data_IF_307375770494
#
_entry.id   IF_307375770494
#
_cell.length_a   1.000
_cell.length_b   1.000
_cell.length_c   1.000
_cell.angle_alpha   90.00
_cell.angle_beta   90.00
_cell.angle_gamma   90.00
#
_symmetry.space_group_name_H-M   'P 1'
#
loop_
_entity.id
_entity.type
_entity.pdbx_description
1 polymer ?
#
# COMPACT_ATOMS: atom_id res chain seq x y z
N UNK A 1 -18.58 9.85 2.68
CA UNK A 1 -16.98 10.18 2.86
C UNK A 1 -15.88 9.98 1.43
N UNK A 2 -14.97 10.61 1.60
CA UNK A 2 -14.27 10.34 0.38
C UNK A 2 -13.07 9.75 1.15
N UNK A 3 -12.56 8.56 0.84
CA UNK A 3 -11.71 7.81 0.98
C UNK A 3 -10.41 7.34 -0.14
N UNK A 4 -9.08 6.98 0.67
CA UNK A 4 -8.18 7.25 -0.02
C UNK A 4 -7.08 5.85 0.00
N UNK A 5 -6.71 5.73 -0.74
CA UNK A 5 -6.14 4.19 -0.97
C UNK A 5 -3.97 4.90 -0.70
N UNK A 6 -3.62 4.77 0.62
CA UNK A 6 -2.11 5.13 0.79
C UNK A 6 -1.14 3.63 0.44
N UNK A 7 -0.39 4.12 -0.78
CA UNK A 7 0.97 3.35 -0.91
C UNK A 7 1.69 3.26 -0.54
N UNK A 8 2.14 1.87 -0.20
CA UNK A 8 3.60 1.70 0.27
C UNK A 8 4.49 2.38 0.47
N UNK A 9 5.20 3.02 -0.70
CA UNK A 9 6.21 3.93 -0.75
C UNK A 9 5.94 5.20 -0.14
N UNK A 10 4.78 6.06 0.31
CA UNK A 10 4.36 7.34 0.98
C UNK A 10 4.71 6.67 2.44
N UNK A 11 4.47 5.57 2.82
CA UNK A 11 4.08 4.99 4.30
C UNK A 11 5.80 4.75 4.54
N UNK A 12 6.77 4.25 3.46
CA UNK A 12 8.20 3.35 3.89
C UNK A 12 9.12 5.17 3.30
N UNK A 13 8.83 6.63 2.76
CA UNK A 13 9.60 7.32 2.56
C UNK A 13 9.34 7.73 4.27
N UNK A 14 8.29 7.82 5.02
CA UNK A 14 8.20 8.47 6.35
C UNK A 14 9.33 7.37 7.05
N UNK A 15 9.08 6.24 7.29
CA UNK A 15 9.53 5.11 8.27
C UNK A 15 10.98 5.59 8.23
N UNK A 16 11.54 5.43 6.74
CA UNK A 16 12.99 5.16 6.33
C UNK A 16 13.34 6.56 6.74
N UNK A 17 13.05 7.85 6.92
CA UNK A 17 13.26 9.32 6.66
C UNK A 17 13.61 9.35 5.29
N UNK A 18 13.19 9.58 4.27
CA UNK A 18 13.95 9.16 3.05
C UNK A 18 14.31 10.99 2.74
N UNK A 19 15.62 11.07 2.52
CA UNK A 19 16.00 12.96 2.67
C UNK A 19 15.39 13.54 1.51
N UNK A 20 15.14 12.82 0.16
CA UNK A 20 14.17 13.76 -0.59
C UNK A 20 12.57 13.49 -0.83
N UNK A 21 12.11 13.10 -0.18
CA UNK A 21 10.36 12.46 -0.38
C UNK A 21 10.12 12.32 1.52
N UNK A 22 10.46 12.64 2.01
CA UNK A 22 9.97 12.51 3.90
C UNK A 22 9.11 13.93 4.08
N UNK A 23 9.74 15.01 3.81
CA UNK A 23 8.50 16.05 3.81
C UNK A 23 7.65 15.97 2.56
N UNK A 24 7.67 15.70 1.41
CA UNK A 24 6.66 15.88 0.32
C UNK A 24 5.44 14.72 1.09
N UNK A 25 5.92 13.28 1.60
CA UNK A 25 4.76 12.39 1.70
C UNK A 25 4.18 12.15 2.97
N UNK A 26 5.07 13.27 3.81
CA UNK A 26 4.36 13.74 5.37
C UNK A 26 3.52 14.64 5.35
N UNK A 27 3.58 15.85 4.15
CA UNK A 27 2.82 16.61 4.05
C UNK A 27 1.80 16.27 3.64
N UNK A 28 1.59 15.31 2.04
CA UNK A 28 0.36 14.86 1.39
C UNK A 28 -0.38 14.00 2.27
N UNK A 29 0.45 13.16 3.69
CA UNK A 29 -0.64 12.60 4.66
C UNK A 29 -1.47 13.39 5.14
N UNK A 30 -0.41 14.10 5.45
CA UNK A 30 -1.35 15.17 6.74
C UNK A 30 -2.61 16.17 5.89
N UNK A 31 -2.19 16.57 4.71
CA UNK A 31 -3.73 17.02 4.27
C UNK A 31 -4.40 16.35 3.80
N UNK A 32 -4.59 15.08 3.51
CA UNK A 32 -5.45 14.22 3.04
C UNK A 32 -6.14 13.38 4.30
N UNK A 33 -5.22 13.51 5.71
CA UNK A 33 -5.89 12.61 6.81
C UNK A 33 -7.31 13.70 7.27
N UNK A 34 -6.76 15.05 7.48
CA UNK A 34 -8.39 16.29 7.49
C UNK A 34 -9.17 15.79 6.77
N UNK A 35 -9.04 15.26 5.60
CA UNK A 35 -9.99 15.49 4.89
C UNK A 35 -11.09 14.18 4.33
N UNK A 36 -9.93 12.68 4.61
CA UNK A 36 -10.58 11.40 4.14
C UNK A 36 -10.21 10.17 4.75
N UNK A 37 -10.79 9.75 4.67
CA UNK A 37 -10.33 8.19 5.43
C UNK A 37 -8.63 8.19 4.64
N UNK A 38 -7.65 7.65 5.19
CA UNK A 38 -6.60 6.90 4.95
C UNK A 38 -6.73 5.21 4.96
N UNK A 39 -7.01 4.72 4.06
CA UNK A 39 -7.01 3.19 4.22
C UNK A 39 -6.02 2.72 3.48
N UNK A 40 -5.40 0.97 3.92
CA UNK A 40 -4.11 0.38 3.24
C UNK A 40 -4.88 -0.74 3.15
N UNK A 41 -4.54 -1.73 2.27
CA UNK A 41 -4.47 -3.16 2.31
C UNK A 41 -3.52 -4.31 3.05
N UNK A 42 -4.23 -5.64 2.66
CA UNK A 42 -2.86 -6.63 2.74
C UNK A 42 -1.99 -6.30 2.28
N UNK A 43 -1.70 -5.94 0.85
CA UNK A 43 -0.46 -6.21 -0.10
C UNK A 43 0.68 -5.13 0.19
N UNK A 44 -0.08 -3.66 0.68
CA UNK A 44 0.65 -2.16 1.11
C UNK A 44 1.25 -2.95 2.63
N UNK A 45 0.46 -3.51 3.00
CA UNK A 45 0.81 -3.77 5.00
C UNK A 45 1.92 -5.12 4.62
N UNK A 46 1.70 -5.51 3.74
CA UNK A 46 2.76 -6.79 3.67
C UNK A 46 4.41 -6.33 2.52
N UNK A 47 4.35 -5.13 2.01
CA UNK A 47 5.55 -4.18 1.22
C UNK A 47 6.31 -4.04 2.82
N UNK A 48 5.40 -3.12 3.44
CA UNK A 48 5.86 -2.14 4.67
C UNK A 48 6.41 -3.27 5.84
N UNK A 49 5.86 -4.22 5.81
CA UNK A 49 6.31 -5.07 6.37
C UNK A 49 8.27 -5.88 6.61
N UNK A 50 8.14 -5.79 5.72
CA UNK A 50 9.70 -6.00 5.45
C UNK A 50 10.90 -5.33 5.95
N UNK A 51 10.66 -3.77 6.50
CA UNK A 51 11.51 -3.04 6.91
C UNK A 51 11.25 -3.07 8.56
N UNK A 52 10.54 -4.42 8.78
CA UNK A 52 10.69 -4.47 10.26
C UNK A 52 10.88 -6.01 11.25
N UNK A 53 11.43 -6.07 12.03
CA UNK A 53 11.42 -7.43 12.59
C UNK A 53 10.55 -7.66 13.56
N UNK A 54 9.45 -6.98 13.67
CA UNK A 54 8.53 -7.58 14.63
C UNK A 54 7.28 -6.69 14.19
N UNK A 55 6.01 -7.75 14.27
CA UNK A 55 4.74 -7.00 14.04
C UNK A 55 4.59 -6.45 14.73
N UNK A 56 5.05 -5.61 16.17
CA UNK A 56 4.65 -5.01 17.05
C UNK A 56 5.18 -3.98 16.16
N UNK A 57 6.56 -3.49 15.94
CA UNK A 57 6.94 -2.22 15.63
C UNK A 57 6.32 -1.99 14.02
N UNK A 58 5.73 -2.40 13.42
CA UNK A 58 5.23 -2.29 12.38
C UNK A 58 3.24 -1.46 13.13
N UNK A 59 3.29 -2.32 13.52
CA UNK A 59 1.54 -1.91 14.25
C UNK A 59 1.78 -1.00 14.81
N UNK A 60 2.81 -0.21 15.49
CA UNK A 60 2.96 1.12 16.20
C UNK A 60 3.14 2.25 15.46
N UNK A 61 3.51 2.13 13.98
CA UNK A 61 3.80 2.92 13.00
C UNK A 61 2.34 3.03 11.62
N UNK A 62 1.62 1.89 11.98
CA UNK A 62 0.23 1.78 11.11
C UNK A 62 -0.75 1.62 12.06
N UNK A 63 -0.87 2.05 13.16
CA UNK A 63 -2.20 2.23 14.20
C UNK A 63 -3.73 2.50 13.05
N UNK A 64 -4.41 1.38 13.94
CA UNK A 64 -5.71 1.28 13.02
C UNK A 64 -6.76 2.78 13.24
N UNK A 65 -6.60 3.58 14.31
CA UNK A 65 -7.10 4.76 14.33
C UNK A 65 -6.68 5.75 13.46
N UNK A 66 -5.43 5.30 12.61
CA UNK A 66 -4.94 5.95 11.33
C UNK A 66 -5.30 5.71 9.83
N UNK A 67 -4.81 4.21 10.04
CA UNK A 67 -4.72 3.85 8.76
C UNK A 67 -5.79 2.99 9.15
N UNK A 68 -7.04 2.90 8.50
CA UNK A 68 -8.02 1.75 7.77
C UNK A 68 -7.42 0.41 6.91
N UNK A 69 -7.73 -0.64 7.69
CA UNK A 69 -7.08 -1.97 6.77
C UNK A 69 -8.96 -2.26 6.27
N UNK A 70 -7.87 -2.44 4.91
CA UNK A 70 -9.29 -2.84 3.69
C UNK A 70 -8.96 -3.99 3.46
N UNK A 71 -10.34 -5.16 3.30
CA UNK A 71 -9.99 -6.22 2.79
C UNK A 71 -9.89 -6.08 1.65
N UNK A 72 -8.46 -6.96 0.77
CA UNK A 72 -8.19 -7.01 -0.84
C UNK A 72 -9.27 -8.38 -1.14
N UNK A 73 -10.55 -7.64 -2.29
CA UNK A 73 -11.48 -8.79 -2.89
C UNK A 73 -10.49 -9.76 -3.92
N UNK A 74 -10.75 -11.20 -4.09
CA UNK A 74 -10.45 -11.72 -4.66
C UNK A 74 -10.08 -11.45 -6.29
N UNK A 75 -11.46 -10.76 -6.61
CA UNK A 75 -11.57 -9.76 -8.14
C UNK A 75 -10.71 -9.09 -8.14
N UNK A 76 -10.44 -7.51 -7.44
CA UNK A 76 -9.53 -7.07 -7.44
C UNK A 76 -7.95 -7.36 -7.70
N UNK A 77 -7.97 -8.84 -6.91
CA UNK A 77 -6.23 -9.58 -6.70
C UNK A 77 -6.19 -10.01 -8.52
N UNK A 78 -7.21 -10.59 -8.90
CA UNK A 78 -7.44 -11.13 -10.06
C UNK A 78 -7.13 -9.83 -11.52
N UNK A 79 -7.52 -9.33 -11.19
CA UNK A 79 -7.46 -7.48 -11.88
C UNK A 79 -6.14 -7.19 -11.96
N UNK A 80 -5.67 -7.27 -10.76
CA UNK A 80 -4.28 -6.61 -10.63
C UNK A 80 -3.12 -7.24 -11.33
N UNK A 81 -3.37 -8.85 -11.13
CA UNK A 81 -2.42 -9.92 -12.20
C UNK A 81 -2.70 -9.30 -13.74
N UNK A 82 -3.59 -9.33 -14.42
CA UNK A 82 -3.79 -8.76 -15.64
C UNK A 82 -3.20 -7.19 -15.88
N UNK A 83 -3.24 -6.69 -15.24
CA UNK A 83 -2.50 -5.42 -14.98
C UNK A 83 -0.87 -5.31 -15.21
N UNK A 84 -0.71 -6.23 -13.80
CA UNK A 84 0.70 -7.05 -13.99
C UNK A 84 0.77 -7.41 -15.28
N UNK A 85 0.37 -8.15 -15.99
CA UNK A 85 0.93 -8.73 -17.84
C UNK A 85 1.38 -7.23 -18.78
N UNK A 86 0.14 -6.71 -18.63
CA UNK A 86 0.25 -5.66 -19.68
C UNK A 86 1.35 -4.93 -19.30
N UNK A 87 1.59 -4.69 -17.96
CA UNK A 87 2.88 -3.82 -17.43
C UNK A 87 4.30 -3.61 -18.06
N UNK A 88 4.13 -5.26 -17.73
CA UNK A 88 5.70 -6.07 -17.67
C UNK A 88 5.73 -6.68 -19.40
N UNK A 89 5.22 -5.86 -20.06
CA UNK A 89 5.26 -6.48 -21.40
C UNK A 89 5.70 -8.06 -21.84
N UNK A 90 5.49 -8.84 -21.18
CA UNK A 90 5.08 -10.66 -20.72
C UNK A 90 3.46 -10.97 -21.70
N UNK A 91 4.45 -11.68 -22.89
CA UNK A 91 3.11 -12.12 -24.09
C UNK A 91 2.51 -13.27 -22.87
N UNK A 92 1.44 -13.31 -22.69
CA UNK A 92 0.13 -14.36 -22.06
C UNK A 92 1.39 -15.47 -21.70
N UNK A 93 1.24 -15.65 -20.28
CA UNK A 93 1.18 -17.00 -19.52
C UNK A 93 -0.03 -17.37 -19.90
N UNK A 94 0.69 -18.57 -20.96
CA UNK A 94 -0.42 -19.82 -20.88
C UNK A 94 -0.57 -20.71 -20.49
N UNK A 95 -1.54 -20.39 -19.28
CA UNK A 95 -1.98 -21.31 -18.29
C UNK A 95 -3.68 -21.00 -18.48
N UNK A 96 -4.52 -22.10 -18.90
CA UNK A 96 -4.90 -23.27 -18.45
C UNK A 96 -5.01 -24.28 -19.93
N UNK A 97 -4.25 -25.54 -19.83
CA UNK A 97 -5.15 -26.32 -20.71
C UNK A 97 -4.91 -27.44 -19.79
N UNK A 98 -5.49 -27.56 -18.89
CA UNK A 98 -5.67 -29.13 -18.21
C UNK A 98 -7.61 -29.26 -17.59
#
# INVERSE_FOLDING_TARGET
>A
MKEILVDSNIILDIVTEDPNWFDWSANKLTEYAEKTKLNINPIIYAEVSIGFQKIEELEAILPIKFFHRLDLPWESAFLAGKCFLTLSGLKTLRFFNQ
#
